data_IF_721548160126
#
_entry.id   IF_721548160126
#
_cell.length_a   1.000
_cell.length_b   1.000
_cell.length_c   1.000
_cell.angle_alpha   90.00
_cell.angle_beta   90.00
_cell.angle_gamma   90.00
#
_symmetry.space_group_name_H-M   'P 1'
#
loop_
_entity.id
_entity.type
_entity.pdbx_description
1 polymer ?
#
# COMPACT_ATOMS: atom_id res chain seq x y z
N UNK A 1 -33.52 -16.85 1.93
CA UNK A 1 -32.35 -15.92 1.17
C UNK A 1 -31.82 -15.61 2.42
N UNK A 2 -31.99 -14.58 3.41
CA UNK A 2 -31.06 -14.06 4.60
C UNK A 2 -30.32 -15.01 5.30
N UNK A 3 -30.63 -16.32 4.96
CA UNK A 3 -29.67 -17.48 5.71
C UNK A 3 -28.53 -17.58 4.25
N UNK A 4 -28.74 -17.92 3.44
CA UNK A 4 -27.56 -17.77 1.85
C UNK A 4 -26.93 -17.00 1.95
N UNK A 5 -27.30 -15.77 2.33
CA UNK A 5 -26.64 -14.18 2.36
C UNK A 5 -25.85 -14.60 3.17
N UNK A 6 -25.80 -14.85 4.36
CA UNK A 6 -25.27 -15.38 5.71
C UNK A 6 -24.14 -15.85 5.65
N UNK A 7 -24.28 -17.27 4.80
CA UNK A 7 -23.63 -18.31 4.52
C UNK A 7 -22.42 -17.53 3.14
N UNK A 8 -22.98 -16.98 2.56
CA UNK A 8 -21.99 -16.87 1.55
C UNK A 8 -20.95 -15.21 2.07
N UNK A 9 -21.49 -14.35 2.99
CA UNK A 9 -21.11 -13.68 4.14
C UNK A 9 -19.57 -14.37 4.86
N UNK A 10 -19.78 -15.51 5.57
CA UNK A 10 -18.80 -16.12 6.07
C UNK A 10 -18.06 -16.64 5.16
N UNK A 11 -18.30 -16.81 3.60
CA UNK A 11 -16.88 -17.24 3.10
C UNK A 11 -16.38 -15.75 2.37
N UNK A 12 -16.57 -15.02 2.58
CA UNK A 12 -15.96 -13.04 2.72
C UNK A 12 -14.59 -12.97 4.06
N UNK A 13 -15.68 -13.82 5.37
CA UNK A 13 -15.15 -13.41 6.52
C UNK A 13 -13.23 -14.57 6.20
N UNK A 14 -14.01 -16.10 6.32
CA UNK A 14 -12.70 -16.80 6.01
C UNK A 14 -11.47 -16.35 4.66
N UNK A 15 -12.00 -15.48 3.94
CA UNK A 15 -11.11 -15.08 3.03
C UNK A 15 -10.05 -13.93 3.94
N UNK A 16 -10.99 -12.51 4.38
CA UNK A 16 -10.87 -11.56 5.19
C UNK A 16 -9.80 -12.10 6.73
N UNK A 17 -10.05 -13.88 6.86
CA UNK A 17 -8.83 -14.36 7.86
C UNK A 17 -7.64 -15.09 7.64
N UNK A 18 -7.69 -15.43 5.72
CA UNK A 18 -6.52 -15.03 5.24
C UNK A 18 -5.45 -14.18 5.17
N UNK A 19 -6.10 -12.70 4.89
CA UNK A 19 -5.61 -11.52 4.52
C UNK A 19 -4.73 -11.42 6.07
N UNK A 20 -5.83 -11.91 7.11
CA UNK A 20 -5.23 -11.24 8.37
C UNK A 20 -4.14 -12.06 8.94
N UNK A 21 -4.07 -13.19 8.34
CA UNK A 21 -2.79 -13.93 8.63
C UNK A 21 -1.78 -13.85 8.11
N UNK A 22 -1.87 -13.10 6.64
CA UNK A 22 -0.55 -12.28 5.98
C UNK A 22 -0.18 -10.74 7.07
N UNK A 23 -1.27 -10.34 7.56
CA UNK A 23 -0.88 -9.04 8.34
C UNK A 23 0.05 -9.79 9.65
N UNK A 24 -0.03 -11.12 10.24
CA UNK A 24 0.48 -10.71 11.36
C UNK A 24 2.17 -11.38 11.17
N UNK A 25 2.51 -11.71 9.89
CA UNK A 25 3.61 -11.62 9.28
C UNK A 25 4.63 -10.74 9.09
N UNK A 26 3.90 -9.25 8.27
CA UNK A 26 3.88 -8.02 8.38
C UNK A 26 4.25 -7.59 9.75
N UNK A 27 3.38 -7.56 10.34
CA UNK A 27 3.72 -6.99 12.01
C UNK A 27 4.69 -7.60 12.66
N UNK A 28 4.82 -8.79 12.70
CA UNK A 28 6.28 -9.06 13.40
C UNK A 28 7.52 -8.47 12.69
N UNK A 29 7.24 -8.44 11.20
CA UNK A 29 8.33 -8.31 10.76
C UNK A 29 8.45 -6.57 11.12
N UNK A 30 7.77 -5.92 10.97
CA UNK A 30 7.66 -4.51 11.98
C UNK A 30 8.44 -4.72 12.87
N UNK A 31 8.04 -5.20 14.08
CA UNK A 31 8.84 -5.22 15.42
C UNK A 31 10.15 -5.52 15.29
N UNK A 32 10.26 -6.24 14.81
CA UNK A 32 11.57 -6.61 15.14
C UNK A 32 12.73 -5.84 14.24
N UNK A 33 12.25 -5.08 13.45
CA UNK A 33 12.62 -3.89 13.19
C UNK A 33 12.72 -2.36 13.67
N UNK A 34 11.32 -2.37 14.80
CA UNK A 34 11.06 -1.28 15.94
C UNK A 34 12.66 -0.75 16.42
N UNK A 35 13.26 -1.76 16.93
CA UNK A 35 14.64 -1.66 17.55
C UNK A 35 15.37 -0.20 17.10
N UNK A 36 14.76 0.99 16.90
CA UNK A 36 15.72 2.18 16.34
C UNK A 36 14.22 3.14 17.17
N UNK A 37 14.86 4.02 18.10
CA UNK A 37 13.63 5.31 19.15
C UNK A 37 13.29 5.86 17.97
N UNK A 38 14.28 6.32 16.85
CA UNK A 38 14.07 7.58 15.60
C UNK A 38 13.46 7.19 14.29
N UNK A 39 13.11 5.41 14.56
CA UNK A 39 12.30 5.05 12.90
C UNK A 39 10.76 5.36 13.18
N UNK A 40 10.63 6.23 13.16
CA UNK A 40 8.77 6.74 13.19
C UNK A 40 8.11 5.94 11.78
N UNK A 41 8.62 4.48 11.33
CA UNK A 41 7.43 4.20 10.11
C UNK A 41 6.45 3.47 10.59
N UNK A 42 5.02 3.96 10.76
CA UNK A 42 3.91 2.99 10.88
C UNK A 42 3.50 2.42 9.58
N UNK A 43 3.56 1.27 9.65
CA UNK A 43 2.55 0.55 8.23
C UNK A 43 1.38 -0.14 9.01
N UNK A 44 0.09 0.25 8.54
CA UNK A 44 -0.92 -0.45 8.94
C UNK A 44 -1.39 -1.04 7.71
N UNK A 45 -1.97 -2.86 8.03
CA UNK A 45 -2.21 -3.41 6.74
C UNK A 45 -3.82 -4.03 7.29
N UNK A 46 -4.70 -3.51 6.93
CA UNK A 46 -6.29 -3.81 7.69
C UNK A 46 -7.11 -4.38 6.50
N UNK A 47 -6.99 -5.46 6.53
CA UNK A 47 -8.19 -6.55 5.45
C UNK A 47 -9.28 -5.94 5.71
N UNK A 48 -10.03 -5.35 5.06
CA UNK A 48 -11.63 -5.06 5.12
C UNK A 48 -12.50 -5.43 3.90
N UNK A 49 -13.99 -6.00 4.33
CA UNK A 49 -14.62 -6.39 2.92
C UNK A 49 -15.38 -4.70 2.90
N UNK A 50 -15.31 -4.76 1.53
CA UNK A 50 -15.88 -3.18 0.76
C UNK A 50 -16.68 -3.63 -0.26
N UNK A 51 -17.91 -3.00 -0.35
CA UNK A 51 -18.81 -2.85 -1.24
C UNK A 51 -18.07 -2.32 -2.53
N UNK A 52 -17.90 -2.82 -3.82
CA UNK A 52 -17.50 -2.23 -4.84
C UNK A 52 -18.57 -1.48 -5.59
N UNK A 53 -18.11 0.27 -5.08
CA UNK A 53 -20.04 1.12 -5.18
C UNK A 53 -20.61 1.55 -6.89
N UNK A 54 -19.20 1.22 -7.39
CA UNK A 54 -19.48 0.77 -9.37
C UNK A 54 -20.35 -0.33 -9.38
N UNK A 55 -19.66 -1.47 -9.00
CA UNK A 55 -20.60 -2.66 -9.36
C UNK A 55 -21.42 -2.61 -8.50
N UNK A 56 -21.91 -2.24 -7.24
CA UNK A 56 -23.43 -2.29 -6.57
C UNK A 56 -24.68 -1.13 -7.13
N UNK A 57 -24.13 0.05 -7.64
CA UNK A 57 -24.63 0.82 -8.03
C UNK A 57 -25.22 0.71 -9.61
N UNK A 58 -24.42 0.22 -10.52
CA UNK A 58 -25.04 0.04 -11.86
C UNK A 58 -25.97 -1.37 -11.65
N UNK A 59 -25.05 -2.34 -11.19
CA UNK A 59 -26.04 -3.62 -11.24
C UNK A 59 -27.19 -3.35 -10.75
N UNK A 60 -27.16 -2.93 -9.32
CA UNK A 60 -28.80 -2.28 -8.84
C UNK A 60 -29.67 -1.46 -9.73
N UNK A 61 -29.20 -0.51 -10.27
CA UNK A 61 -30.01 0.14 -11.07
C UNK A 61 -30.42 -0.53 -12.48
N UNK A 62 -30.27 -1.52 -13.14
CA UNK A 62 -30.16 -2.38 -13.99
C UNK A 62 -31.97 -3.03 -13.68
N UNK A 63 -31.97 -3.43 -12.55
CA UNK A 63 -33.41 -3.89 -12.02
C UNK A 63 -34.56 -2.94 -11.72
N UNK A 64 -34.07 -1.95 -10.94
CA UNK A 64 -34.69 -0.68 -10.37
C UNK A 64 -35.04 0.58 -11.26
N UNK A 65 -36.63 0.78 -11.52
CA UNK A 65 -37.10 2.15 -12.34
C UNK A 65 -36.27 3.22 -11.01
N UNK A 66 -36.63 4.29 -11.57
CA UNK A 66 -35.92 5.76 -11.19
C UNK A 66 -36.67 6.36 -11.08
N UNK A 67 -37.55 6.40 -9.78
CA UNK A 67 -38.60 6.57 -8.97
C UNK A 67 -38.21 7.01 -7.47
N UNK A 68 -38.82 8.02 -7.03
CA UNK A 68 -38.54 8.24 -5.29
C UNK A 68 -36.98 8.84 -5.30
N UNK A 69 -36.48 7.61 -3.90
CA UNK A 69 -35.38 7.89 -3.32
C UNK A 69 -34.22 7.32 -4.37
N UNK A 70 -34.67 6.40 -5.46
CA UNK A 70 -33.62 6.09 -6.73
C UNK A 70 -33.88 7.14 -7.58
N UNK A 71 -33.96 8.66 -7.80
CA UNK A 71 -34.19 9.81 -8.69
C UNK A 71 -33.11 11.03 -8.32
N UNK A 72 -32.61 11.43 -8.95
CA UNK A 72 -31.59 13.02 -8.28
C UNK A 72 -30.83 12.90 -7.01
N UNK A 73 -30.90 13.76 -6.51
CA UNK A 73 -29.34 13.46 -5.44
C UNK A 73 -29.98 12.65 -4.32
N UNK A 74 -31.32 12.45 -4.19
CA UNK A 74 -31.33 11.34 -3.13
C UNK A 74 -30.70 10.14 -3.19
N UNK A 75 -30.69 9.68 -4.72
CA UNK A 75 -30.26 8.65 -5.06
C UNK A 75 -28.61 8.24 -4.54
N UNK A 76 -27.56 9.63 -4.97
CA UNK A 76 -26.32 9.52 -4.57
C UNK A 76 -26.12 9.37 -3.34
N UNK A 77 -27.21 10.30 -2.23
CA UNK A 77 -27.02 10.41 -0.72
C UNK A 77 -27.44 8.99 -0.51
N UNK A 78 -28.37 8.19 -0.76
CA UNK A 78 -28.55 6.97 -0.56
C UNK A 78 -27.25 5.62 -0.51
N UNK A 79 -26.64 5.94 -2.04
CA UNK A 79 -25.74 5.03 -2.32
C UNK A 79 -24.56 4.64 -1.70
N UNK A 80 -24.02 7.00 -1.21
CA UNK A 80 -23.21 7.06 -0.26
C UNK A 80 -23.42 6.66 1.23
N UNK A 81 -24.66 6.37 1.69
CA UNK A 81 -24.97 6.13 2.81
C UNK A 81 -24.60 4.21 3.07
N UNK A 82 -25.18 3.43 2.29
CA UNK A 82 -25.00 2.09 2.01
C UNK A 82 -23.53 2.02 1.55
N UNK A 83 -23.20 2.29 1.07
CA UNK A 83 -21.34 1.96 0.18
C UNK A 83 -20.62 2.20 1.38
N UNK A 84 -20.51 3.26 2.42
CA UNK A 84 -20.20 3.79 3.79
C UNK A 84 -20.15 2.74 4.89
N UNK A 85 -21.13 1.85 4.78
CA UNK A 85 -21.48 0.84 5.84
C UNK A 85 -19.89 0.03 5.96
N UNK A 86 -19.32 0.16 7.17
CA UNK A 86 -18.58 -0.88 7.46
C UNK A 86 -19.08 -1.82 7.49
N UNK A 87 -18.65 -3.24 6.80
CA UNK A 87 -19.43 -4.76 7.28
C UNK A 87 -18.10 -5.82 7.67
N UNK A 88 -18.13 -5.81 8.67
CA UNK A 88 -17.27 -6.10 9.75
C UNK A 88 -17.80 -7.54 10.49
N UNK A 89 -18.99 -8.04 10.49
CA UNK A 89 -20.00 -8.94 10.84
C UNK A 89 -21.14 -9.47 10.20
N UNK A 90 -21.74 -10.37 10.36
CA UNK A 90 -22.67 -11.16 9.75
C UNK A 90 -24.28 -10.37 9.53
N UNK A 91 -24.51 -9.57 10.86
CA UNK A 91 -25.28 -8.34 11.53
C UNK A 91 -24.61 -7.27 10.75
N UNK A 92 -23.88 -6.59 10.42
CA UNK A 92 -23.79 -5.90 9.77
C UNK A 92 -23.96 -5.56 8.58
N UNK A 93 -23.72 -7.30 7.62
CA UNK A 93 -24.33 -7.41 6.19
C UNK A 93 -25.52 -7.61 6.04
N UNK A 94 -26.17 -8.10 6.91
CA UNK A 94 -27.91 -8.02 7.00
C UNK A 94 -28.37 -7.03 7.32
N UNK A 95 -27.90 -5.53 8.33
CA UNK A 95 -28.24 -4.45 8.18
C UNK A 95 -28.13 -3.52 6.83
N UNK A 96 -27.27 -3.97 6.21
CA UNK A 96 -26.87 -3.26 4.71
C UNK A 96 -27.91 -3.56 4.33
N UNK A 97 -28.61 -4.80 4.38
CA UNK A 97 -29.44 -5.63 2.70
C UNK A 97 -31.14 -5.61 3.29
N UNK A 98 -31.21 -5.24 5.11
CA UNK A 98 -32.15 -4.45 5.26
C UNK A 98 -32.61 -2.90 4.90
N UNK A 99 -31.90 -2.32 5.26
CA UNK A 99 -31.46 -0.84 4.89
C UNK A 99 -31.79 -0.91 2.85
N UNK A 100 -31.40 -1.80 1.69
CA UNK A 100 -31.65 -1.76 0.49
C UNK A 100 -33.16 -2.46 0.47
N UNK A 101 -33.50 -3.05 0.94
CA UNK A 101 -34.73 -3.93 0.38
C UNK A 101 -35.82 -2.80 1.07
N UNK A 102 -35.71 -2.41 2.38
CA UNK A 102 -37.07 -1.31 3.19
C UNK A 102 -36.74 -0.22 2.32
N UNK A 103 -35.72 0.26 2.13
CA UNK A 103 -35.96 1.26 0.98
C UNK A 103 -36.43 1.27 -0.50
N UNK A 104 -36.33 -0.18 -1.08
CA UNK A 104 -36.90 -0.45 -2.47
C UNK A 104 -38.33 -0.91 -2.21
N UNK A 105 -38.94 -0.98 -0.92
CA UNK A 105 -40.11 -1.50 -0.60
C UNK A 105 -40.91 -0.08 -0.29
N UNK A 106 -40.65 0.85 0.30
CA UNK A 106 -40.74 2.35 0.82
C UNK A 106 -40.72 3.39 -0.35
N UNK A 107 -40.32 3.30 -1.20
CA UNK A 107 -39.86 4.09 -2.49
C UNK A 107 -41.22 4.31 -3.47
N UNK A 108 -42.53 3.62 -3.01
CA UNK A 108 -43.63 3.88 -3.82
C UNK A 108 -44.71 3.18 -2.80
N UNK A 109 -45.23 4.09 -2.67
CA UNK A 109 -46.82 4.27 -1.65
C UNK A 109 -47.42 2.75 -1.24
N UNK A 110 -47.41 3.00 0.69
CA UNK A 110 -48.02 1.84 0.86
C UNK A 110 -48.68 0.65 0.72
N UNK A 111 -48.66 0.13 -0.13
CA UNK A 111 -49.33 -1.23 -0.92
C UNK A 111 -48.70 -2.41 -0.92
N UNK A 112 -50.04 -3.31 -0.89
CA UNK A 112 -49.14 -5.07 -0.51
C UNK A 112 -47.92 -4.94 -1.85
N UNK A 113 -47.82 -4.62 -3.03
CA UNK A 113 -46.85 -5.09 -4.04
C UNK A 113 -46.14 -3.91 -5.06
N UNK A 114 -45.35 -3.22 -3.60
CA UNK A 114 -44.10 -2.17 -3.94
C UNK A 114 -43.19 -2.15 -4.93
N UNK A 115 -42.56 -3.74 -4.41
CA UNK A 115 -41.21 -4.34 -5.04
C UNK A 115 -41.58 -4.59 -6.70
N UNK A 116 -42.45 -5.06 -6.84
CA UNK A 116 -43.06 -4.95 -8.23
C UNK A 116 -43.84 -4.05 -8.90
N UNK A 117 -43.95 -2.79 -8.42
CA UNK A 117 -43.75 -1.44 -8.89
C UNK A 117 -42.58 -0.47 -8.62
N UNK A 118 -41.55 -0.94 -8.47
CA UNK A 118 -40.12 -0.52 -7.75
C UNK A 118 -38.94 -0.92 -9.61
N UNK A 119 -39.57 -2.32 -10.06
CA UNK A 119 -38.91 -2.40 -10.72
C UNK A 119 -38.94 -2.07 -12.52
N UNK A 120 -38.16 -2.53 -12.98
CA UNK A 120 -38.28 -1.92 -14.60
C UNK A 120 -39.23 -2.71 -15.24
N UNK A 121 -39.81 -2.66 -16.22
CA UNK A 121 -40.55 -3.53 -17.58
C UNK A 121 -40.38 -4.71 -17.75
N UNK A 122 -38.54 -5.44 -17.77
CA UNK A 122 -38.59 -6.73 -18.29
C UNK A 122 -37.74 -7.15 -16.68
N UNK A 123 -37.86 -6.63 -16.19
CA UNK A 123 -36.99 -7.28 -14.45
C UNK A 123 -37.93 -8.25 -13.60
N UNK A 124 -37.20 -9.27 -13.00
CA UNK A 124 -38.15 -9.75 -12.07
C UNK A 124 -37.80 -9.92 -10.56
N UNK A 125 -38.60 -9.49 -9.39
CA UNK A 125 -38.33 -9.57 -8.02
C UNK A 125 -37.40 -10.58 -7.91
N UNK A 126 -37.34 -11.92 -8.65
CA UNK A 126 -36.27 -13.07 -8.15
C UNK A 126 -34.89 -12.60 -8.74
N UNK A 127 -34.78 -11.84 -9.67
CA UNK A 127 -33.35 -11.28 -10.19
C UNK A 127 -32.72 -10.23 -9.10
N UNK A 128 -33.58 -9.51 -8.82
CA UNK A 128 -33.31 -8.54 -8.12
C UNK A 128 -32.62 -9.02 -6.74
N UNK A 129 -33.71 -9.61 -6.11
CA UNK A 129 -33.19 -10.35 -4.63
C UNK A 129 -32.01 -11.18 -5.00
N UNK A 130 -31.74 -12.06 -5.87
CA UNK A 130 -31.11 -12.80 -6.31
C UNK A 130 -29.46 -12.27 -6.21
N UNK A 131 -29.29 -10.91 -6.96
CA UNK A 131 -28.09 -9.77 -7.52
C UNK A 131 -28.65 -9.68 -6.06
N UNK A 132 -29.13 -8.92 -5.19
CA UNK A 132 -29.08 -8.56 -3.73
C UNK A 132 -28.41 -9.04 -2.60
N UNK A 133 -28.88 -10.25 -2.70
CA UNK A 133 -28.44 -11.28 -1.79
C UNK A 133 -27.11 -12.05 -1.98
N UNK A 134 -26.82 -12.01 -3.28
CA UNK A 134 -25.63 -12.70 -3.61
C UNK A 134 -24.30 -12.12 -3.25
N UNK A 135 -24.06 -11.11 -2.35
CA UNK A 135 -22.92 -10.75 -1.98
C UNK A 135 -21.76 -10.16 -3.57
N UNK A 136 -22.08 -10.77 -4.80
CA UNK A 136 -21.14 -10.22 -5.59
C UNK A 136 -20.64 -8.74 -6.03
N UNK A 137 -20.86 -7.74 -5.24
CA UNK A 137 -20.86 -6.32 -4.80
C UNK A 137 -19.93 -6.13 -3.80
N UNK A 138 -19.16 -7.72 -2.91
CA UNK A 138 -18.18 -7.69 -2.11
C UNK A 138 -17.02 -7.90 -2.56
N UNK A 139 -15.69 -7.24 -2.12
CA UNK A 139 -14.26 -7.40 -1.97
C UNK A 139 -13.66 -7.59 -1.02
N UNK A 140 -12.81 -8.44 -0.51
CA UNK A 140 -11.82 -8.31 0.10
C UNK A 140 -10.86 -7.69 -0.25
N UNK A 141 -10.52 -6.39 0.47
CA UNK A 141 -10.00 -5.42 -0.06
C UNK A 141 -8.89 -5.25 1.65
N UNK A 142 -7.85 -4.94 1.06
CA UNK A 142 -6.56 -3.96 2.22
C UNK A 142 -6.43 -2.93 1.98
N UNK A 143 -6.88 -2.03 3.12
CA UNK A 143 -6.10 -0.61 3.72
C UNK A 143 -4.72 -0.77 3.76
N UNK A 144 -3.80 -0.29 3.25
CA UNK A 144 -2.44 0.16 3.26
C UNK A 144 -2.32 1.38 3.99
N UNK A 145 -1.55 2.09 4.70
CA UNK A 145 -1.47 2.82 5.48
C UNK A 145 -0.23 3.18 5.58
N UNK A 146 0.44 4.29 5.32
CA UNK A 146 2.13 4.76 5.66
C UNK A 146 2.11 5.63 6.58
N UNK A 147 2.44 5.76 7.84
CA UNK A 147 2.75 6.93 8.79
C UNK A 147 0.69 7.58 8.62
N UNK A 148 0.25 6.66 9.00
CA UNK A 148 -1.31 6.94 9.32
C UNK A 148 -1.65 7.62 7.53
N UNK A 149 -0.98 7.50 6.38
CA UNK A 149 -1.36 8.27 5.07
C UNK A 149 -1.95 6.47 4.13
N UNK A 150 -3.20 6.88 3.49
CA UNK A 150 -3.51 5.60 2.84
C UNK A 150 -2.50 5.82 1.59
N UNK A 151 -2.46 5.00 0.71
CA UNK A 151 -1.28 4.85 -0.16
C UNK A 151 -1.62 5.91 -1.37
N UNK A 152 -2.93 6.22 -1.61
CA UNK A 152 -3.34 7.27 -2.95
C UNK A 152 -3.25 8.77 -2.23
N UNK A 153 -2.76 8.87 -0.99
CA UNK A 153 -2.04 10.37 -0.35
C UNK A 153 -0.81 10.71 -0.49
N UNK A 154 0.17 9.02 -0.49
CA UNK A 154 1.97 9.16 -0.39
C UNK A 154 2.28 10.09 -1.93
N UNK A 155 3.04 10.37 -1.38
CA UNK A 155 4.13 10.88 -2.67
C UNK A 155 4.96 9.94 -3.50
N UNK A 156 5.22 10.30 -4.49
CA UNK A 156 6.31 9.35 -5.06
C UNK A 156 7.44 8.39 -4.38
N UNK A 157 7.80 9.68 -3.72
CA UNK A 157 9.14 8.52 -2.58
C UNK A 157 8.72 8.04 -1.69
N UNK A 158 7.16 8.36 -0.78
CA UNK A 158 7.09 7.46 0.31
C UNK A 158 6.27 6.09 -0.23
N UNK A 159 6.11 6.34 -1.56
CA UNK A 159 5.53 4.73 -2.51
C UNK A 159 6.50 4.31 -2.77
N UNK A 160 7.58 4.41 -2.82
CA UNK A 160 8.90 4.24 -3.63
C UNK A 160 9.73 3.24 -2.25
N UNK A 161 9.38 4.17 -1.04
CA UNK A 161 9.82 3.24 0.08
C UNK A 161 9.11 2.35 0.83
N UNK A 162 8.01 2.42 0.83
CA UNK A 162 6.77 1.58 0.71
C UNK A 162 7.51 0.58 0.13
N UNK A 163 7.28 0.48 -1.43
CA UNK A 163 7.74 -0.40 -2.11
C UNK A 163 9.27 -1.33 -1.67
N UNK A 164 10.18 -0.87 -1.53
CA UNK A 164 11.09 -1.21 -1.40
C UNK A 164 11.02 -1.99 -0.03
N UNK A 165 10.43 -1.12 0.96
CA UNK A 165 10.00 -1.87 2.54
C UNK A 165 9.58 -3.34 2.05
N UNK A 166 8.74 -3.43 1.14
CA UNK A 166 8.00 -4.84 1.46
C UNK A 166 9.34 -6.02 0.21
N UNK A 167 10.28 -5.35 -0.75
CA UNK A 167 10.73 -5.74 -1.31
C UNK A 167 11.93 -6.51 -0.04
N UNK A 168 12.57 -5.68 0.72
CA UNK A 168 13.94 -5.60 1.31
C UNK A 168 13.23 -6.56 2.53
N UNK A 169 12.09 -7.25 2.77
CA UNK A 169 11.98 -7.72 4.24
C UNK A 169 10.69 -8.70 3.87
N UNK A 170 9.85 -8.61 3.14
CA UNK A 170 8.65 -9.96 2.95
C UNK A 170 9.71 -10.51 2.04
N UNK A 171 10.06 -10.05 1.53
CA UNK A 171 10.99 -11.27 0.62
C UNK A 171 11.54 -12.25 1.49
N UNK A 172 11.34 -13.57 1.87
CA UNK A 172 12.27 -14.24 2.83
C UNK A 172 13.37 -14.74 1.47
N UNK A 173 13.16 -14.71 0.76
CA UNK A 173 14.19 -15.59 -0.39
C UNK A 173 15.71 -14.82 -0.25
N UNK A 174 16.84 -15.69 -0.23
CA UNK A 174 18.36 -15.56 -0.41
C UNK A 174 18.84 -15.22 -1.22
N UNK A 175 17.77 -14.29 -2.44
CA UNK A 175 18.63 -14.14 -3.80
C UNK A 175 19.32 -12.89 -3.79
N UNK A 176 20.05 -13.05 -4.80
CA UNK A 176 20.76 -11.03 -4.76
C UNK A 176 19.66 -10.30 -5.03
N UNK A 177 19.48 -9.19 -4.58
CA UNK A 177 19.39 -8.11 -5.03
C UNK A 177 19.81 -6.97 -5.53
N UNK A 178 19.38 -6.30 -6.39
CA UNK A 178 20.15 -5.45 -7.73
C UNK A 178 19.06 -3.77 -7.17
N UNK A 179 19.73 -2.77 -6.47
CA UNK A 179 18.90 -1.42 -6.93
C UNK A 179 19.83 -0.75 -7.19
N UNK A 180 18.99 0.07 -8.69
CA UNK A 180 19.56 1.27 -9.01
C UNK A 180 19.34 2.73 -8.64
N UNK A 181 19.77 3.75 -7.32
CA UNK A 181 19.31 4.71 -7.06
C UNK A 181 18.31 4.41 -6.31
N UNK A 182 18.05 3.93 -4.94
CA UNK A 182 17.21 3.44 -4.45
C UNK A 182 16.62 4.59 -3.50
N UNK A 183 17.48 5.47 -3.55
CA UNK A 183 17.26 6.90 -2.64
C UNK A 183 16.65 8.20 -3.66
N UNK A 184 15.98 7.59 -5.08
CA UNK A 184 15.62 8.89 -6.15
C UNK A 184 13.84 9.22 -5.15
N UNK A 185 13.74 10.75 -5.19
CA UNK A 185 13.18 10.93 -4.74
C UNK A 185 12.97 10.41 -3.15
N UNK A 186 13.79 10.42 -2.54
CA UNK A 186 13.66 10.02 -1.08
C UNK A 186 14.98 11.59 -0.27
N UNK A 187 14.20 11.92 0.79
CA UNK A 187 15.14 13.35 1.24
C UNK A 187 16.24 12.65 2.43
N UNK A 188 16.93 12.90 2.57
CA UNK A 188 18.45 12.19 3.74
C UNK A 188 17.85 12.30 4.42
N UNK A 189 17.12 12.65 5.19
CA UNK A 189 16.74 12.13 6.83
C UNK A 189 15.63 11.02 6.47
N UNK A 190 14.97 11.01 5.48
CA UNK A 190 14.21 9.77 5.32
C UNK A 190 15.31 8.54 4.51
N UNK A 191 16.26 8.78 4.08
CA UNK A 191 17.28 7.99 3.61
C UNK A 191 18.03 7.50 4.69
N UNK A 192 18.67 8.60 5.93
CA UNK A 192 19.52 7.52 6.93
C UNK A 192 18.65 6.77 7.57
N UNK A 193 17.76 7.49 8.09
CA UNK A 193 16.83 6.89 9.62
C UNK A 193 15.91 5.67 8.91
N UNK A 194 15.75 5.29 7.83
CA UNK A 194 14.66 3.98 7.36
C UNK A 194 15.54 3.72 6.47
N UNK A 195 15.68 3.88 5.40
CA UNK A 195 16.42 3.15 4.22
C UNK A 195 17.71 2.02 4.57
N UNK A 196 18.89 3.24 5.28
CA UNK A 196 20.14 2.85 5.63
C UNK A 196 19.50 1.71 6.54
N UNK A 197 18.71 1.37 7.29
CA UNK A 197 18.45 0.23 8.54
C UNK A 197 17.68 -0.54 7.73
N UNK A 198 17.02 -0.36 6.80
CA UNK A 198 16.10 -1.50 5.73
C UNK A 198 17.70 -2.30 5.14
N UNK A 199 17.96 -1.53 4.44
CA UNK A 199 19.23 -2.18 3.75
C UNK A 199 20.45 -3.03 4.56
N UNK A 200 20.80 -2.59 6.13
CA UNK A 200 21.17 -3.12 7.02
C UNK A 200 20.63 -4.43 7.76
N UNK A 201 19.58 -4.35 7.46
CA UNK A 201 18.96 -5.82 7.76
C UNK A 201 18.75 -6.87 6.82
N UNK A 202 18.41 -6.08 5.59
CA UNK A 202 18.35 -6.95 4.27
C UNK A 202 19.81 -8.24 3.98
N UNK A 203 20.53 -6.96 3.69
CA UNK A 203 22.58 -7.80 3.58
C UNK A 203 22.63 -8.99 4.76
N UNK A 204 22.25 -9.12 5.83
CA UNK A 204 22.36 -10.15 6.87
C UNK A 204 21.75 -11.31 6.33
N UNK A 205 20.83 -11.29 4.88
CA UNK A 205 19.85 -12.66 4.74
C UNK A 205 20.64 -12.61 3.81
N UNK A 206 20.77 -11.84 2.56
CA UNK A 206 21.16 -11.80 1.24
C UNK A 206 22.17 -10.96 0.81
N UNK A 207 22.81 -11.28 -0.85
CA UNK A 207 23.19 -9.94 -1.07
C UNK A 207 22.54 -9.14 -1.24
N UNK A 208 23.03 -7.63 -1.57
CA UNK A 208 22.18 -6.36 -2.28
C UNK A 208 23.38 -5.96 -2.83
N UNK A 209 23.35 -5.33 -3.85
CA UNK A 209 24.14 -4.36 -4.88
C UNK A 209 23.35 -3.07 -5.16
N UNK A 210 24.25 -2.45 -4.39
CA UNK A 210 23.50 -1.02 -5.00
C UNK A 210 24.48 -0.27 -5.25
N UNK A 211 23.81 0.54 -6.56
CA UNK A 211 24.07 1.42 -7.61
C UNK A 211 23.70 2.85 -7.09
N UNK A 212 24.58 3.76 -6.26
CA UNK A 212 24.36 5.19 -5.78
C UNK A 212 25.48 6.22 -5.67
N UNK A 213 24.65 7.62 -5.80
CA UNK A 213 25.21 8.34 -5.25
C UNK A 213 25.26 9.18 -4.11
N UNK A 214 24.63 8.76 -3.45
CA UNK A 214 24.56 9.34 -2.12
C UNK A 214 25.51 8.45 -1.09
N UNK A 215 26.06 9.25 -0.17
CA UNK A 215 26.72 8.67 1.10
C UNK A 215 26.44 8.36 2.12
N UNK A 216 25.19 8.47 2.51
CA UNK A 216 24.63 7.76 3.03
C UNK A 216 23.92 6.10 2.97
N UNK A 217 24.03 5.71 2.14
CA UNK A 217 23.72 4.36 1.07
C UNK A 217 25.05 3.91 1.08
N UNK A 218 26.32 4.82 0.21
CA UNK A 218 27.41 3.91 0.22
C UNK A 218 28.35 3.84 1.26
N UNK A 219 28.21 4.78 2.19
CA UNK A 219 29.33 4.86 3.40
C UNK A 219 28.11 4.22 4.72
N UNK A 220 27.36 4.92 5.27
CA UNK A 220 26.49 4.66 6.55
C UNK A 220 25.88 3.18 6.39
N UNK A 221 25.25 2.85 5.32
CA UNK A 221 24.71 1.17 5.30
C UNK A 221 26.18 0.42 5.45
N UNK A 222 27.53 0.91 6.47
CA UNK A 222 28.17 -0.16 6.33
C UNK A 222 28.86 -1.48 5.53
N UNK A 223 28.90 -0.39 4.04
CA UNK A 223 29.09 -1.20 3.07
C UNK A 223 30.57 -2.20 2.81
N UNK A 224 30.38 -3.91 2.61
CA UNK A 224 31.47 -4.49 2.85
C UNK A 224 32.61 -4.37 1.66
N UNK A 225 31.98 -4.08 0.70
CA UNK A 225 32.38 -3.64 -0.46
C UNK A 225 31.93 -2.32 -1.29
N UNK A 226 32.92 -1.29 -1.83
CA UNK A 226 32.25 -0.32 -2.68
C UNK A 226 33.29 -0.52 -4.05
N UNK A 227 32.37 -0.18 -5.09
CA UNK A 227 32.89 -0.46 -6.35
C UNK A 227 32.66 1.30 -7.12
N UNK A 228 34.31 1.41 -7.40
CA UNK A 228 34.01 3.56 -7.73
C UNK A 228 34.23 2.94 -9.48
N UNK A 229 33.64 3.06 -9.71
CA UNK A 229 33.44 3.76 -11.78
C UNK A 229 34.17 5.11 -12.13
N UNK A 230 35.75 4.93 -13.04
CA UNK A 230 35.96 5.97 -13.13
C UNK A 230 36.05 6.46 -14.41
N UNK A 231 35.52 7.23 -15.37
CA UNK A 231 35.82 7.43 -16.86
C UNK A 231 36.49 8.39 -17.13
N UNK A 232 37.69 8.06 -17.98
CA UNK A 232 38.81 8.97 -18.73
C UNK A 232 37.90 9.70 -19.74
N UNK A 233 37.73 10.67 -19.63
CA UNK A 233 37.72 11.74 -21.44
C UNK A 233 39.08 12.31 -21.73
N UNK A 234 39.83 12.13 -21.90
CA UNK A 234 41.18 11.61 -22.70
C UNK A 234 40.58 11.49 -23.84
N UNK A 235 41.65 11.43 -24.84
CA UNK A 235 41.72 11.15 -26.39
C UNK A 235 41.22 9.61 -26.53
N UNK A 236 41.16 8.72 -25.28
CA UNK A 236 40.89 7.58 -25.64
C UNK A 236 39.81 7.33 -24.33
N UNK A 237 38.62 7.37 -24.61
CA UNK A 237 37.82 7.04 -23.10
C UNK A 237 37.47 5.88 -22.76
N UNK A 238 37.59 5.81 -21.55
CA UNK A 238 37.75 4.29 -20.84
C UNK A 238 37.49 4.75 -19.64
N UNK A 239 36.10 3.61 -19.43
CA UNK A 239 35.52 3.52 -17.77
C UNK A 239 36.40 2.07 -17.40
N UNK A 240 36.93 2.19 -16.03
CA UNK A 240 37.95 1.27 -15.17
C UNK A 240 37.21 1.98 -14.06
N UNK A 241 37.34 0.98 -12.86
CA UNK A 241 36.97 0.39 -11.94
C UNK A 241 37.78 0.00 -11.11
N UNK A 242 37.18 0.72 -9.51
CA UNK A 242 38.49 -0.02 -8.31
C UNK A 242 37.45 -0.42 -7.44
N UNK A 243 37.74 -1.38 -6.75
CA UNK A 243 36.85 -1.83 -5.51
C UNK A 243 38.00 -2.52 -4.06
N UNK A 244 37.35 -2.13 -3.22
CA UNK A 244 37.47 -2.64 -2.11
C UNK A 244 36.70 -2.22 -0.99
N UNK A 245 37.15 -2.39 0.13
CA UNK A 245 36.62 -1.73 1.25
C UNK A 245 36.30 -0.58 2.04
N UNK A 246 35.60 -0.26 2.70
CA UNK A 246 35.91 0.99 3.40
C UNK A 246 36.98 1.66 3.81
N UNK A 247 37.84 0.71 4.72
CA UNK A 247 38.82 1.24 5.32
C UNK A 247 40.25 0.88 4.64
N UNK A 248 40.05 0.30 3.27
CA UNK A 248 41.30 0.38 2.56
C UNK A 248 41.89 2.24 2.30
N UNK A 249 42.56 2.46 2.79
CA UNK A 249 43.49 3.90 2.53
C UNK A 249 42.75 4.53 0.46
N UNK A 250 43.18 3.97 -0.61
CA UNK A 250 42.88 3.95 -1.54
C UNK A 250 41.47 4.34 -2.21
N UNK A 251 40.47 3.35 -1.39
CA UNK A 251 38.94 3.16 -2.00
C UNK A 251 38.57 4.31 -0.99
N UNK A 252 39.18 4.42 0.30
CA UNK A 252 38.43 5.94 1.41
C UNK A 252 38.37 7.19 0.88
N UNK A 253 39.94 7.22 0.42
CA UNK A 253 39.85 8.73 -0.55
C UNK A 253 38.97 8.55 -1.46
N UNK A 254 39.01 7.67 -2.33
CA UNK A 254 37.51 7.77 -3.65
C UNK A 254 36.24 8.16 -2.94
N UNK A 255 35.88 7.51 -2.08
CA UNK A 255 34.49 7.80 -1.42
C UNK A 255 34.30 9.46 -1.37
N UNK A 256 35.27 9.82 -0.90
CA UNK A 256 35.26 11.13 -0.01
C UNK A 256 35.48 12.15 -1.49
N UNK A 257 36.60 11.64 -1.88
CA UNK A 257 36.37 12.73 -3.58
C UNK A 257 35.43 12.59 -4.56
N UNK A 258 34.61 11.45 -4.62
CA UNK A 258 33.45 11.34 -5.23
C UNK A 258 32.10 11.47 -4.68
N UNK A 259 31.86 11.62 -3.48
CA UNK A 259 30.56 11.47 -2.90
C UNK A 259 30.80 13.07 -2.07
N UNK A 260 31.95 13.32 -1.75
CA UNK A 260 31.53 14.42 -0.76
C UNK A 260 32.23 15.78 -1.65
N UNK A 261 33.10 15.36 -2.48
CA UNK A 261 33.84 16.52 -3.31
C UNK A 261 34.83 17.20 -2.76
N UNK A 262 35.99 16.18 -1.99
CA UNK A 262 37.45 16.39 -1.42
C UNK A 262 36.83 16.16 -0.05
N UNK A 263 38.32 16.35 1.09
CA UNK A 263 38.15 16.22 1.98
C UNK A 263 38.07 17.71 2.83
N UNK A 264 38.74 18.87 2.46
CA UNK A 264 38.83 20.08 2.29
C UNK A 264 37.42 20.78 2.35
N UNK A 265 36.36 20.37 1.36
CA UNK A 265 35.48 20.74 1.29
C UNK A 265 34.08 20.28 1.97
N UNK A 266 34.21 19.07 2.57
CA UNK A 266 33.42 18.44 3.89
C UNK A 266 33.59 19.22 4.58
N UNK A 267 34.75 19.39 5.23
CA UNK A 267 35.61 19.85 6.06
C UNK A 267 34.84 21.50 6.33
N UNK A 268 34.74 22.48 5.53
CA UNK A 268 34.70 23.94 5.33
C UNK A 268 32.66 24.09 5.61
N UNK A 269 31.93 22.83 4.61
CA UNK A 269 30.79 22.14 5.23
C UNK A 269 30.33 21.90 6.46
N UNK A 270 31.25 21.15 7.01
CA UNK A 270 31.02 20.96 8.60
C UNK A 270 31.40 22.01 9.59
N UNK A 271 32.45 22.66 9.35
CA UNK A 271 32.70 23.81 10.15
C UNK A 271 31.59 24.89 9.94
N UNK A 272 30.57 25.19 9.38
CA UNK A 272 29.77 26.18 9.46
C UNK A 272 28.49 25.70 10.06
N UNK A 273 28.37 24.21 10.52
CA UNK A 273 27.27 24.14 11.62
C UNK A 273 27.32 24.08 13.39
N UNK A 274 26.62 24.64 13.40
CA UNK A 274 26.30 24.63 14.88
C UNK A 274 26.23 23.12 15.53
N UNK A 275 27.33 22.49 16.44
CA UNK A 275 26.66 21.51 17.10
C UNK A 275 26.43 21.40 18.40
#
# INVERSE_FOLDING_TARGET
>A
MQQIATNIFEAYLEVKGIYEKLKINVDNFIKEFEFNPNSSVKIEFSPKIKIIKTSFIDNLLLYIEKVGTFRGDERESFFEKVCNIELKTKEDFIHMLNIVVDTIKDNIDNSEDTVNKSLKKNSKAEDLYTYIFSGKYLDVDYDLEFNNKPISMLSPGERGLLLLTFFLLADTSNNPLILDQPEENLDNQTIYNVLVQLIRNAKKKRQVIIVTHNPNLAVVCDSEQIICANFDTSIEPKISYISGAIENPKINAKIVDILEGTMPAFKNREDKYIQ
#
